data_IF_980500779114
#
_entry.id   IF_980500779114
#
_cell.length_a   1.000
_cell.length_b   1.000
_cell.length_c   1.000
_cell.angle_alpha   90.00
_cell.angle_beta   90.00
_cell.angle_gamma   90.00
#
_symmetry.space_group_name_H-M   'P 1'
#
loop_
_entity.id
_entity.type
_entity.pdbx_description
1 polymer ?
#
# COMPACT_ATOMS: atom_id res chain seq x y z
N UNK A 1 19.34 23.17 24.29
CA UNK A 1 18.51 21.79 23.79
C UNK A 1 17.93 21.69 22.17
N UNK A 2 19.55 21.26 21.36
CA UNK A 2 19.17 21.15 19.90
C UNK A 2 17.76 20.55 19.93
N UNK A 3 16.63 20.94 19.26
CA UNK A 3 15.22 20.41 19.28
C UNK A 3 15.36 19.76 17.52
N UNK A 4 15.48 18.10 17.74
CA UNK A 4 15.35 17.13 16.81
C UNK A 4 13.94 17.47 16.15
N UNK A 5 14.46 17.31 14.46
CA UNK A 5 13.21 17.58 13.81
C UNK A 5 12.20 16.72 13.69
N UNK A 6 10.85 16.89 13.52
CA UNK A 6 9.99 16.01 14.21
C UNK A 6 10.00 15.33 13.07
N UNK A 7 10.23 15.04 11.36
CA UNK A 7 10.69 14.16 10.76
C UNK A 7 11.91 14.10 10.16
N UNK A 8 12.83 13.30 9.42
CA UNK A 8 13.77 13.44 8.77
C UNK A 8 13.60 13.04 6.85
N UNK A 9 14.41 14.06 6.18
CA UNK A 9 14.12 13.51 5.04
C UNK A 9 15.99 12.52 4.19
N UNK A 10 15.63 11.41 3.87
CA UNK A 10 17.14 11.21 2.91
C UNK A 10 16.69 10.79 2.08
N UNK A 11 17.42 10.45 0.41
CA UNK A 11 17.90 10.78 -0.54
C UNK A 11 18.29 8.91 -0.64
N UNK A 12 17.42 7.83 -1.33
CA UNK A 12 18.07 6.88 -1.38
C UNK A 12 17.88 6.75 -2.72
N UNK A 13 19.06 6.75 -3.62
CA UNK A 13 19.01 6.57 -4.79
C UNK A 13 18.05 7.72 -5.75
N UNK A 14 16.80 7.40 -6.40
CA UNK A 14 15.74 7.94 -7.16
C UNK A 14 14.28 8.17 -6.12
N UNK A 15 14.51 7.94 -4.75
CA UNK A 15 13.62 7.37 -3.79
C UNK A 15 13.98 8.17 -2.73
N UNK A 16 12.97 9.82 -2.29
CA UNK A 16 13.00 10.01 -0.91
C UNK A 16 12.58 9.11 0.03
N UNK A 17 12.79 9.35 1.04
CA UNK A 17 12.56 8.52 2.37
C UNK A 17 12.28 9.66 3.62
N UNK A 18 11.17 9.47 3.91
CA UNK A 18 10.65 10.63 4.85
C UNK A 18 10.56 9.69 5.87
N UNK A 19 10.91 10.05 7.42
CA UNK A 19 11.20 9.27 8.45
C UNK A 19 10.07 9.99 10.08
N UNK A 20 9.33 9.70 10.05
CA UNK A 20 8.41 10.40 11.19
C UNK A 20 9.76 9.93 12.55
N UNK A 21 10.19 11.05 12.85
CA UNK A 21 11.30 10.99 13.92
C UNK A 21 11.14 11.58 15.42
N UNK A 22 10.07 10.71 15.87
CA UNK A 22 9.19 10.69 17.14
C UNK A 22 9.21 9.49 18.49
N UNK A 23 10.22 8.78 18.24
CA UNK A 23 10.29 7.22 19.00
C UNK A 23 9.98 7.33 20.25
N UNK A 24 10.11 8.22 20.84
CA UNK A 24 9.45 8.21 22.61
C UNK A 24 8.31 8.87 22.33
N UNK A 25 7.66 9.53 21.67
CA UNK A 25 6.34 9.89 21.64
C UNK A 25 5.25 8.72 20.85
N UNK A 26 5.85 7.41 20.33
CA UNK A 26 5.64 6.84 19.74
C UNK A 26 5.39 7.30 18.14
N UNK A 27 6.16 8.30 17.51
CA UNK A 27 5.81 8.91 16.53
C UNK A 27 4.18 9.40 15.74
N UNK A 28 4.02 9.98 17.21
CA UNK A 28 2.78 10.81 17.16
C UNK A 28 2.56 11.88 16.43
N UNK A 29 1.77 12.76 15.78
CA UNK A 29 2.07 13.76 15.27
C UNK A 29 1.37 14.88 16.00
N UNK A 30 2.61 16.04 15.69
CA UNK A 30 2.02 17.29 16.09
C UNK A 30 2.51 17.92 15.30
N UNK A 31 2.74 19.40 15.40
CA UNK A 31 3.11 20.36 13.87
C UNK A 31 4.36 20.27 13.56
N UNK A 32 5.83 19.96 14.22
CA UNK A 32 6.77 19.31 14.35
C UNK A 32 7.10 18.41 13.05
N UNK A 33 6.10 17.55 13.13
CA UNK A 33 6.08 16.11 12.53
C UNK A 33 5.63 16.70 11.20
N UNK A 34 4.30 17.26 10.95
CA UNK A 34 3.68 18.28 9.95
C UNK A 34 4.36 19.24 9.29
N UNK A 35 5.36 19.88 9.98
CA UNK A 35 6.25 20.56 8.90
C UNK A 35 7.48 19.46 8.33
N UNK A 36 8.01 19.03 9.24
CA UNK A 36 9.20 17.35 8.50
C UNK A 36 8.50 16.84 7.52
N UNK A 37 7.41 16.44 7.60
CA UNK A 37 7.12 15.78 6.56
C UNK A 37 6.32 16.53 4.96
N UNK A 38 5.65 17.73 5.48
CA UNK A 38 4.90 18.43 4.83
C UNK A 38 6.02 19.29 3.53
N UNK A 39 6.98 19.60 4.30
CA UNK A 39 8.23 20.20 3.68
C UNK A 39 9.05 19.49 2.60
N UNK A 40 9.36 18.12 2.96
CA UNK A 40 9.66 17.06 2.70
C UNK A 40 8.84 16.40 1.23
N UNK A 41 7.79 16.89 1.07
CA UNK A 41 6.93 16.22 0.33
C UNK A 41 6.65 17.72 -0.63
N UNK A 42 6.57 18.35 -0.17
CA UNK A 42 6.55 20.04 -0.98
C UNK A 42 8.42 20.02 -2.23
N UNK A 43 9.38 19.46 -1.80
CA UNK A 43 10.98 19.59 -1.98
C UNK A 43 10.96 18.11 -2.86
N UNK A 44 10.21 16.61 -2.45
CA UNK A 44 10.02 15.72 -3.33
C UNK A 44 9.44 16.00 -4.68
N UNK A 45 7.80 16.75 -4.43
CA UNK A 45 7.22 17.22 -5.89
C UNK A 45 8.15 18.15 -6.88
N UNK A 46 9.19 18.65 -6.43
CA UNK A 46 9.84 19.82 -7.34
C UNK A 46 11.25 19.42 -7.38
N UNK A 47 11.50 18.62 -7.05
CA UNK A 47 12.87 17.65 -7.15
C UNK A 47 13.04 16.76 -8.44
N UNK A 48 13.56 17.34 -9.47
CA UNK A 48 13.20 15.89 -10.88
C UNK A 48 13.56 15.00 -10.59
N UNK A 49 14.34 14.43 -9.92
CA UNK A 49 15.38 13.45 -9.76
C UNK A 49 15.14 12.22 -8.53
N UNK A 50 13.87 13.15 -7.95
CA UNK A 50 12.73 12.41 -7.29
C UNK A 50 11.86 11.92 -7.82
N UNK A 51 11.60 10.42 -8.35
CA UNK A 51 10.54 9.63 -8.27
C UNK A 51 9.44 8.82 -7.97
N UNK A 52 10.12 8.63 -6.76
CA UNK A 52 9.45 8.03 -5.62
C UNK A 52 9.51 8.43 -3.92
N UNK A 53 8.26 8.79 -3.42
CA UNK A 53 8.24 8.91 -1.96
C UNK A 53 7.77 7.91 -0.81
N UNK A 54 8.87 7.76 -0.02
CA UNK A 54 8.87 6.65 0.87
C UNK A 54 8.16 7.01 2.31
N UNK A 55 6.91 6.93 3.47
CA UNK A 55 6.99 7.30 4.68
C UNK A 55 7.27 6.33 5.61
N UNK A 56 7.92 6.35 6.59
CA UNK A 56 8.17 5.56 7.53
C UNK A 56 7.96 5.86 8.98
N UNK A 57 7.93 5.31 9.67
CA UNK A 57 8.34 5.81 11.60
C UNK A 57 9.79 5.40 12.08
N UNK A 58 10.66 6.58 12.79
CA UNK A 58 11.31 6.01 13.44
C UNK A 58 11.59 4.77 14.63
N UNK A 59 12.65 4.08 14.60
CA UNK A 59 12.36 2.71 15.48
C UNK A 59 12.01 1.44 15.05
N UNK A 60 11.68 0.44 15.93
CA UNK A 60 11.12 -0.64 15.42
C UNK A 60 9.63 -1.10 15.93
N UNK A 61 8.93 -0.27 16.88
CA UNK A 61 7.79 -0.56 17.66
C UNK A 61 6.24 0.73 16.64
N UNK A 62 6.53 1.90 16.50
CA UNK A 62 5.71 2.06 15.98
C UNK A 62 6.11 2.68 14.39
N UNK A 63 4.86 2.77 13.44
CA UNK A 63 5.03 3.75 12.43
C UNK A 63 4.63 5.01 12.86
N UNK A 64 3.34 5.00 13.18
CA UNK A 64 2.49 6.52 13.85
C UNK A 64 1.36 5.81 14.56
N UNK A 65 1.51 6.57 16.13
CA UNK A 65 0.37 5.74 16.95
C UNK A 65 -1.02 7.11 16.99
N UNK A 66 -0.64 7.69 15.82
CA UNK A 66 -2.13 8.45 15.78
C UNK A 66 -1.57 10.23 15.62
N UNK A 67 -2.79 11.00 16.27
CA UNK A 67 -2.49 12.61 16.58
C UNK A 67 -1.74 12.64 17.89
N UNK A 68 -0.98 13.20 18.73
CA UNK A 68 -0.78 14.06 20.21
C UNK A 68 -1.45 14.29 20.54
N UNK A 69 -2.15 13.33 21.53
CA UNK A 69 -2.96 13.58 23.00
C UNK A 69 -2.12 14.62 23.61
N UNK A 70 -1.61 14.81 23.92
CA UNK A 70 -0.31 15.91 24.59
C UNK A 70 -0.61 17.23 24.25
N UNK A 71 -0.58 17.35 22.67
CA UNK A 71 -0.97 18.48 21.62
C UNK A 71 -2.44 18.60 21.85
N UNK A 72 -3.03 17.95 21.73
CA UNK A 72 -4.91 18.28 21.41
C UNK A 72 -4.92 18.41 22.94
N UNK A 73 -4.63 18.03 24.12
CA UNK A 73 -5.01 18.41 25.04
C UNK A 73 -4.46 20.34 25.35
N UNK A 74 -3.46 20.65 25.01
CA UNK A 74 -3.19 21.98 24.41
C UNK A 74 -3.91 22.53 23.90
N UNK A 75 -4.94 21.90 23.04
CA UNK A 75 -5.38 22.70 21.73
C UNK A 75 -4.40 22.89 20.63
N UNK A 76 -3.86 22.21 20.70
CA UNK A 76 -2.08 22.90 19.36
C UNK A 76 -3.13 22.39 18.10
N UNK A 77 -2.86 23.42 17.41
CA UNK A 77 -3.09 22.62 15.90
C UNK A 77 -1.96 21.59 15.58
N UNK A 78 -2.38 20.66 14.72
CA UNK A 78 -1.55 19.18 14.56
C UNK A 78 -0.92 19.55 13.04
N UNK A 79 -1.36 20.64 12.32
CA UNK A 79 -0.90 20.42 10.87
C UNK A 79 0.06 21.25 11.02
N UNK A 80 0.52 21.69 9.22
CA UNK A 80 1.69 22.55 8.84
C UNK A 80 1.51 24.51 9.16
N UNK A 81 2.05 24.89 10.15
CA UNK A 81 1.22 26.06 10.65
C UNK A 81 1.54 27.39 9.15
N UNK A 82 2.13 26.76 8.25
CA UNK A 82 2.02 28.14 7.37
C UNK A 82 1.42 26.99 6.00
N UNK A 83 1.05 26.15 6.31
CA UNK A 83 0.51 24.42 5.10
C UNK A 83 -0.93 24.11 5.83
N UNK A 84 -2.12 24.80 6.30
CA UNK A 84 -3.17 24.23 6.86
C UNK A 84 -3.77 23.39 5.98
N UNK A 85 -3.84 24.01 4.82
CA UNK A 85 -4.84 23.20 3.44
C UNK A 85 -4.05 22.12 3.30
N UNK A 86 -2.47 21.01 3.40
CA UNK A 86 -2.09 19.97 3.54
C UNK A 86 -2.35 19.05 4.47
N UNK A 87 -3.66 19.92 5.42
CA UNK A 87 -3.92 18.86 6.57
C UNK A 87 -2.92 17.93 7.73
N UNK A 88 -3.29 17.20 8.24
CA UNK A 88 -2.86 15.64 9.28
C UNK A 88 -1.83 16.05 8.41
N UNK A 89 -0.35 15.71 9.17
CA UNK A 89 0.92 15.28 8.84
C UNK A 89 1.48 16.36 7.81
N UNK A 90 0.98 17.28 7.32
CA UNK A 90 1.25 17.63 5.99
C UNK A 90 0.95 17.22 4.97
N UNK A 91 0.43 15.98 4.98
CA UNK A 91 0.44 14.88 4.24
C UNK A 91 -1.20 14.24 3.63
N UNK A 92 -2.02 14.02 4.40
CA UNK A 92 -3.59 13.75 4.09
C UNK A 92 -4.00 14.59 3.18
N UNK A 93 -4.14 15.33 3.05
CA UNK A 93 -4.93 16.15 1.60
C UNK A 93 -3.78 17.25 1.10
N UNK A 94 -2.33 16.71 0.99
CA UNK A 94 -0.87 17.05 0.21
C UNK A 94 -0.75 16.19 -1.14
N UNK A 95 -1.43 16.37 -2.02
CA UNK A 95 -1.55 15.59 -3.27
C UNK A 95 -0.14 15.75 -4.01
N UNK A 96 1.01 15.00 -4.46
CA UNK A 96 1.56 15.25 -5.02
C UNK A 96 1.77 14.20 -6.53
N UNK A 97 2.43 14.53 -7.47
CA UNK A 97 2.67 14.14 -8.80
C UNK A 97 3.24 12.34 -8.99
N UNK A 98 4.16 12.27 -7.60
CA UNK A 98 5.25 11.57 -7.31
C UNK A 98 4.14 9.93 -6.44
N UNK A 99 4.41 8.90 -6.86
CA UNK A 99 3.79 7.97 -6.21
C UNK A 99 4.31 7.87 -4.92
N UNK A 100 3.40 7.75 -3.60
CA UNK A 100 3.77 7.46 -2.26
C UNK A 100 3.57 6.29 -1.25
N UNK A 101 4.22 5.64 -0.89
CA UNK A 101 4.34 4.46 -0.07
C UNK A 101 4.53 4.40 1.30
N UNK A 102 3.61 4.04 2.17
CA UNK A 102 3.65 4.16 3.49
C UNK A 102 3.85 2.29 3.99
N UNK A 103 5.58 2.65 4.41
CA UNK A 103 6.36 1.37 4.90
C UNK A 103 6.46 1.50 6.41
N UNK A 104 5.31 0.56 6.51
CA UNK A 104 4.36 0.61 8.37
C UNK A 104 5.26 -0.66 9.09
N UNK A 105 6.20 -0.01 9.42
CA UNK A 105 7.63 -0.55 10.66
C UNK A 105 6.61 -1.38 11.99
N UNK A 106 5.97 -0.28 12.06
CA UNK A 106 4.78 -1.63 13.39
C UNK A 106 3.69 -0.79 13.86
N UNK A 107 2.93 -0.57 14.83
CA UNK A 107 1.73 0.33 15.44
C UNK A 107 1.41 1.15 14.18
N UNK A 108 0.14 1.42 13.55
CA UNK A 108 -0.33 2.08 12.55
C UNK A 108 -2.08 2.56 13.44
N UNK A 109 -2.14 3.37 14.33
CA UNK A 109 -3.32 3.11 14.91
C UNK A 109 -3.84 4.99 14.48
N UNK A 110 -5.15 5.14 14.08
CA UNK A 110 -5.89 6.25 14.24
C UNK A 110 -5.63 7.09 12.95
N UNK A 111 -4.46 8.54 13.18
CA UNK A 111 -3.91 9.24 12.68
C UNK A 111 -2.57 8.30 11.23
N UNK A 112 -1.81 7.16 12.14
CA UNK A 112 -1.12 6.25 11.23
C UNK A 112 -1.84 5.21 10.55
N UNK A 113 -2.93 5.06 10.39
CA UNK A 113 -4.20 4.27 9.38
C UNK A 113 -4.39 5.68 8.36
N UNK A 114 -4.59 6.64 9.09
CA UNK A 114 -5.26 7.41 8.02
C UNK A 114 -3.97 8.21 6.86
N UNK A 115 -2.75 8.26 7.71
CA UNK A 115 -1.13 8.36 6.33
C UNK A 115 -1.43 6.90 5.69
N UNK A 116 -1.43 6.05 6.25
CA UNK A 116 -1.95 4.48 4.99
C UNK A 116 -2.84 4.96 4.40
N UNK A 117 -4.22 5.49 4.35
CA UNK A 117 -5.12 5.50 3.66
C UNK A 117 -4.75 6.46 2.69
N UNK A 118 -4.17 7.27 3.28
CA UNK A 118 -3.48 9.12 2.01
C UNK A 118 -2.61 8.19 1.32
N UNK A 119 -1.63 7.20 1.64
CA UNK A 119 -0.47 6.83 0.70
C UNK A 119 -0.91 5.91 -0.70
N UNK A 120 -0.50 6.14 -1.45
CA UNK A 120 -0.61 5.14 -3.07
C UNK A 120 -1.09 3.84 -2.81
N UNK A 121 0.63 3.36 -2.25
CA UNK A 121 0.71 2.08 -1.93
C UNK A 121 1.25 1.68 -0.39
N UNK A 122 0.80 0.57 0.10
CA UNK A 122 1.50 0.33 1.87
C UNK A 122 1.94 -0.77 1.98
N UNK A 123 3.49 -1.33 2.16
CA UNK A 123 3.90 -2.30 2.30
C UNK A 123 4.54 -2.42 4.51
N UNK A 124 3.55 -3.57 4.93
CA UNK A 124 3.69 -3.02 6.10
C UNK A 124 4.65 -4.46 7.08
N UNK A 125 5.17 -4.30 8.09
CA UNK A 125 5.61 -5.08 8.86
C UNK A 125 4.79 -6.35 9.60
N UNK A 126 4.86 -7.75 9.56
CA UNK A 126 3.85 -9.07 10.15
C UNK A 126 3.89 -8.68 11.21
N UNK A 127 4.12 -7.76 12.15
CA UNK A 127 3.92 -7.28 13.43
C UNK A 127 2.54 -5.32 13.55
N UNK A 128 3.05 -5.47 12.38
CA UNK A 128 1.84 -3.82 11.92
C UNK A 128 0.23 -4.22 12.39
N UNK A 129 -0.20 -2.93 12.87
CA UNK A 129 -1.36 -3.03 13.75
C UNK A 129 -2.12 -2.03 13.23
N UNK A 130 -3.40 -2.02 12.52
CA UNK A 130 -3.95 -1.30 11.96
C UNK A 130 -5.09 -0.85 12.49
N UNK A 131 -5.95 0.21 12.50
CA UNK A 131 -7.43 0.58 13.21
C UNK A 131 -7.55 2.19 13.71
N UNK A 132 -8.98 2.44 13.71
CA UNK A 132 -9.17 4.07 13.81
C UNK A 132 -10.03 3.58 15.71
N UNK A 133 -9.10 4.30 16.32
CA UNK A 133 -10.20 3.55 17.82
C UNK A 133 -10.08 5.18 18.68
N UNK A 134 -9.95 6.25 17.54
CA UNK A 134 -11.09 7.36 17.69
C UNK A 134 -12.53 7.61 18.41
N UNK A 135 -13.34 6.75 18.30
CA UNK A 135 -14.57 6.53 18.91
C UNK A 135 -14.77 6.07 20.10
N UNK A 136 -13.39 5.32 20.59
CA UNK A 136 -13.29 5.05 22.32
C UNK A 136 -12.36 5.88 23.42
N UNK A 137 -12.44 7.39 22.30
CA UNK A 137 -11.90 8.45 23.09
C UNK A 137 -12.79 9.88 22.82
N UNK A 138 -14.02 9.37 22.31
CA UNK A 138 -15.23 10.49 21.75
C UNK A 138 -14.44 11.33 21.21
N UNK A 139 -13.87 10.82 19.93
CA UNK A 139 -12.95 11.44 19.05
C UNK A 139 -13.69 10.96 17.34
N UNK A 140 -13.48 11.39 15.99
CA UNK A 140 -13.91 10.69 15.19
C UNK A 140 -12.23 11.16 14.13
N UNK A 141 -12.07 9.73 13.26
CA UNK A 141 -10.74 9.44 12.54
C UNK A 141 -10.86 10.86 11.31
N UNK A 142 -10.77 12.10 12.15
CA UNK A 142 -10.66 13.69 11.23
C UNK A 142 -9.68 13.77 10.22
N UNK A 143 -8.99 12.83 10.02
CA UNK A 143 -7.49 13.41 9.12
C UNK A 143 -7.65 12.26 7.91
N UNK A 144 -9.43 11.75 7.43
CA UNK A 144 -9.57 11.52 6.54
C UNK A 144 -10.12 10.00 6.47
N UNK A 145 -9.74 9.08 7.59
CA UNK A 145 -10.07 8.06 7.76
C UNK A 145 -11.62 7.49 7.94
N UNK A 146 -12.63 8.24 8.31
CA UNK A 146 -14.10 7.96 8.58
C UNK A 146 -14.53 7.84 6.89
N UNK A 147 -14.31 8.61 6.09
CA UNK A 147 -14.54 8.54 4.50
C UNK A 147 -13.87 7.51 3.82
N UNK A 148 -12.23 7.87 4.00
CA UNK A 148 -11.40 6.64 2.94
C UNK A 148 -11.70 5.39 3.44
N UNK A 149 -11.65 5.03 4.17
CA UNK A 149 -11.68 3.70 4.89
C UNK A 149 -12.72 2.87 4.16
N UNK A 150 -14.02 3.33 3.48
CA UNK A 150 -15.29 2.67 3.28
C UNK A 150 -15.05 2.31 1.72
N UNK A 151 -14.01 3.43 1.11
CA UNK A 151 -13.59 3.35 0.08
C UNK A 151 -12.48 2.30 -0.60
N UNK A 152 -12.01 2.21 0.62
CA UNK A 152 -10.62 1.11 0.56
C UNK A 152 -10.99 0.32 0.64
N UNK A 153 -11.93 -0.70 1.94
CA UNK A 153 -12.48 -2.08 2.62
C UNK A 153 -13.59 -1.98 2.08
N UNK A 154 -14.21 -3.27 1.91
CA UNK A 154 -15.54 -3.89 1.42
C UNK A 154 -16.33 -3.24 2.78
N UNK A 155 -17.67 -2.23 2.33
CA UNK A 155 -18.45 -1.35 3.08
C UNK A 155 -18.66 -2.22 4.86
N UNK A 156 -18.99 -3.26 5.24
CA UNK A 156 -19.21 -3.83 6.43
C UNK A 156 -18.00 -4.00 7.33
N UNK A 157 -16.95 -4.82 6.34
CA UNK A 157 -15.56 -4.28 7.05
C UNK A 157 -14.80 -2.90 7.82
N UNK A 158 -15.59 -1.97 7.19
CA UNK A 158 -14.68 -0.51 7.43
C UNK A 158 -16.04 -0.12 8.41
N UNK A 159 -17.21 -0.14 8.45
CA UNK A 159 -18.20 0.00 9.28
C UNK A 159 -17.52 -0.72 10.33
N UNK A 160 -17.44 -1.78 10.64
CA UNK A 160 -16.78 -2.20 11.63
C UNK A 160 -15.80 -2.17 12.23
N UNK A 161 -14.91 -1.80 11.31
CA UNK A 161 -13.28 -0.92 12.20
C UNK A 161 -13.68 0.65 12.16
N UNK A 162 -14.99 1.45 11.81
CA UNK A 162 -14.71 2.93 12.37
C UNK A 162 -15.70 3.11 13.52
N UNK A 163 -16.64 2.06 13.59
CA UNK A 163 -17.45 1.76 14.90
C UNK A 163 -16.90 1.25 16.08
N UNK A 164 -16.40 -0.08 16.05
CA UNK A 164 -15.42 -0.38 17.54
C UNK A 164 -14.57 0.23 17.60
N UNK A 165 -13.63 0.96 16.43
CA UNK A 165 -12.23 0.82 16.94
C UNK A 165 -11.37 -0.20 17.76
N UNK A 166 -11.68 -1.31 16.73
CA UNK A 166 -10.97 -2.45 16.86
C UNK A 166 -9.69 -2.69 15.92
N UNK A 167 -8.59 -3.06 16.57
CA UNK A 167 -7.39 -3.09 15.47
C UNK A 167 -7.21 -4.23 14.78
N UNK A 168 -6.92 -3.75 13.48
CA UNK A 168 -6.69 -5.31 12.18
C UNK A 168 -5.60 -5.27 12.21
N UNK A 169 -5.03 -6.72 12.15
CA UNK A 169 -3.50 -7.25 11.66
C UNK A 169 -3.37 -6.80 10.48
N UNK A 170 -1.83 -6.55 9.89
CA UNK A 170 -1.57 -6.51 8.96
C UNK A 170 -1.61 -7.30 7.95
N UNK A 171 -2.11 -8.80 8.51
CA UNK A 171 -2.33 -9.77 7.61
C UNK A 171 -3.47 -9.88 7.27
N UNK A 172 -4.63 -9.32 8.03
CA UNK A 172 -6.06 -8.89 7.98
C UNK A 172 -6.25 -7.99 6.72
N UNK A 173 -5.61 -6.70 6.96
CA UNK A 173 -5.34 -5.75 6.72
C UNK A 173 -4.92 -6.32 4.38
N UNK A 174 -3.83 -6.97 4.63
CA UNK A 174 -3.68 -7.41 3.55
C UNK A 174 -4.60 -8.33 2.73
N UNK A 175 -5.40 -9.03 3.20
CA UNK A 175 -6.36 -10.15 2.57
C UNK A 175 -7.69 -9.40 2.63
N UNK A 176 -7.87 -8.19 2.84
CA UNK A 176 -9.34 -7.33 2.92
C UNK A 176 -8.69 -6.74 1.76
N UNK A 177 -7.39 -6.28 1.34
CA UNK A 177 -6.87 -5.39 0.29
C UNK A 177 -6.49 -3.89 0.56
N UNK A 178 -6.76 -3.49 1.98
CA UNK A 178 -6.34 -2.34 2.34
C UNK A 178 -5.18 -2.16 2.00
N UNK A 179 -3.83 -3.15 2.81
CA UNK A 179 -2.14 -3.09 2.12
C UNK A 179 -1.87 -4.02 1.32
N UNK A 180 -0.86 -3.79 0.49
CA UNK A 180 -0.46 -4.38 -1.02
C UNK A 180 0.20 -5.63 -0.39
N UNK A 181 1.07 -5.57 0.64
CA UNK A 181 2.17 -6.91 1.09
C UNK A 181 2.74 -6.50 2.42
N UNK A 182 2.98 -7.89 3.16
CA UNK A 182 3.04 -8.01 4.50
C UNK A 182 5.17 -8.41 4.26
N UNK A 183 6.20 -7.74 4.44
CA UNK A 183 7.15 -8.34 4.35
C UNK A 183 7.78 -9.01 4.59
N UNK A 184 7.18 -9.92 5.35
CA UNK A 184 8.08 -11.53 5.42
C UNK A 184 6.83 -12.11 5.18
N UNK A 185 5.81 -12.01 4.37
CA UNK A 185 5.11 -13.09 3.63
C UNK A 185 4.90 -12.67 2.19
N UNK A 186 4.80 -13.63 1.36
CA UNK A 186 4.64 -12.70 0.37
C UNK A 186 3.64 -12.13 -0.20
N UNK A 187 2.83 -11.22 -1.61
CA UNK A 187 2.28 -10.61 -2.20
C UNK A 187 0.83 -11.27 -1.83
N UNK A 188 0.06 -10.58 -0.93
CA UNK A 188 -1.09 -10.69 -0.62
C UNK A 188 -1.92 -10.71 -1.79
N UNK A 189 -1.79 -9.96 -2.50
CA UNK A 189 -3.08 -9.92 -3.88
C UNK A 189 -2.31 -10.84 -4.97
N UNK A 190 -2.49 -12.40 -5.04
CA UNK A 190 -2.11 -13.29 -5.89
C UNK A 190 -3.46 -13.18 -6.83
N UNK A 191 -4.55 -12.01 -7.59
CA UNK A 191 -4.63 -12.13 -8.20
C UNK A 191 -4.90 -11.13 -9.20
N UNK A 192 -3.77 -11.18 -10.61
CA UNK A 192 -4.05 -10.50 -11.87
C UNK A 192 -3.45 -8.99 -11.48
N UNK A 193 -2.57 -9.06 -11.24
CA UNK A 193 -1.69 -8.08 -11.41
C UNK A 193 -0.07 -8.18 -11.51
N UNK A 194 0.52 -8.73 -12.82
CA UNK A 194 1.90 -8.91 -13.11
C UNK A 194 2.03 -7.02 -14.20
N UNK A 195 3.20 -6.75 -13.01
CA UNK A 195 3.94 -5.66 -13.71
C UNK A 195 5.04 -6.53 -14.61
N UNK A 196 4.86 -6.04 -15.73
CA UNK A 196 4.75 -6.41 -16.87
C UNK A 196 6.17 -5.15 -17.04
N UNK A 197 7.38 -5.80 -16.72
CA UNK A 197 8.93 -5.05 -16.82
C UNK A 197 8.29 -4.90 -18.17
N UNK A 198 8.92 -3.05 -18.57
CA UNK A 198 8.17 -2.84 -19.78
C UNK A 198 9.54 -3.86 -20.35
N UNK A 199 9.37 -4.24 -21.29
CA UNK A 199 9.79 -4.49 -22.41
C UNK A 199 8.80 -3.89 -23.69
N UNK A 200 8.90 -2.99 -24.68
CA UNK A 200 7.92 -2.84 -25.78
C UNK A 200 8.61 -3.66 -26.95
N UNK A 201 8.12 -5.37 -26.60
CA UNK A 201 8.46 -5.49 -27.87
C UNK A 201 6.95 -5.37 -28.49
N UNK A 202 6.82 -4.77 -29.51
CA UNK A 202 5.76 -4.77 -30.70
C UNK A 202 5.98 -5.94 -31.30
N UNK A 203 5.42 -7.18 -30.61
CA UNK A 203 4.55 -8.10 -31.68
C UNK A 203 3.70 -7.87 -32.74
N UNK A 204 3.33 -7.24 -33.22
CA UNK A 204 2.21 -6.91 -33.96
C UNK A 204 1.83 -8.71 -34.32
N UNK A 205 0.95 -8.15 -33.90
CA UNK A 205 0.30 -9.88 -34.94
C UNK A 205 0.17 -9.80 -36.07
N UNK A 206 0.75 -10.32 -37.03
CA UNK A 206 0.81 -11.24 -37.98
C UNK A 206 -0.31 -12.36 -38.29
N UNK A 207 -1.57 -11.67 -38.65
CA UNK A 207 -3.01 -12.15 -39.09
C UNK A 207 -1.94 -12.50 -40.68
N UNK A 208 -2.31 -13.58 -40.45
CA UNK A 208 -1.11 -14.55 -41.80
C UNK A 208 -2.77 -14.61 -42.65
N UNK A 209 -2.97 -14.25 -44.00
CA UNK A 209 -3.89 -14.58 -44.85
C UNK A 209 -3.61 -16.23 -45.40
N UNK A 210 -4.77 -16.74 -45.70
CA UNK A 210 -4.76 -18.28 -46.07
C UNK A 210 -4.63 -17.98 -47.31
N UNK A 211 -3.47 -18.30 -47.63
CA UNK A 211 -3.02 -18.71 -49.87
C UNK A 211 -4.29 -20.14 -50.01
N UNK A 212 -5.06 -19.76 -50.94
CA UNK A 212 -6.02 -20.30 -51.76
C UNK A 212 -6.63 -19.69 -52.82
N UNK A 213 -5.87 -19.98 -54.05
CA UNK A 213 -6.63 -19.77 -55.44
C UNK A 213 -7.94 -19.71 -55.92
N UNK A 214 -8.37 -19.08 -56.74
CA UNK A 214 -9.83 -19.38 -57.05
C UNK A 214 -9.78 -19.77 -58.85
N UNK A 215 -10.72 -20.91 -58.67
CA UNK A 215 -11.18 -21.89 -59.47
C UNK A 215 -12.42 -22.14 -59.82
N UNK A 216 -12.94 -21.22 -61.01
CA UNK A 216 -14.38 -20.94 -60.47
C UNK A 216 -15.20 -22.59 -60.77
N UNK A 217 -16.11 -22.73 -60.85
CA UNK A 217 -17.51 -23.29 -61.64
C UNK A 217 -18.45 -22.61 -61.53
N UNK A 218 -19.50 -22.14 -62.22
CA UNK A 218 -20.52 -21.54 -62.42
C UNK A 218 -21.63 -22.65 -62.49
N UNK A 219 -22.83 -22.98 -61.64
CA UNK A 219 -23.91 -23.26 -62.72
C UNK A 219 -25.05 -23.36 -61.16
N UNK A 220 -25.93 -22.64 -60.86
CA UNK A 220 -27.39 -23.63 -60.56
C UNK A 220 -28.28 -23.40 -59.52
N UNK A 221 -29.19 -22.34 -59.60
CA UNK A 221 -30.21 -22.76 -58.55
C UNK A 221 -30.54 -23.20 -57.26
N UNK A 222 -30.92 -22.74 -56.24
CA UNK A 222 -31.88 -22.83 -55.51
C UNK A 222 -31.82 -23.44 -54.22
N UNK A 223 -32.22 -22.60 -53.09
CA UNK A 223 -32.87 -23.27 -51.89
C UNK A 223 -32.14 -24.13 -51.32
N UNK A 224 -31.73 -24.37 -49.92
CA UNK A 224 -31.94 -24.22 -48.52
C UNK A 224 -31.76 -24.22 -47.39
N UNK A 225 -32.66 -23.44 -46.73
CA UNK A 225 -32.71 -22.97 -45.22
C UNK A 225 -32.03 -24.00 -44.54
N UNK A 226 -30.72 -24.04 -43.75
CA UNK A 226 -30.57 -25.17 -42.43
C UNK A 226 -29.48 -24.05 -41.73
N UNK A 227 -29.78 -24.39 -40.27
CA UNK A 227 -29.02 -24.51 -39.10
C UNK A 227 -27.67 -25.37 -38.55
N UNK A 228 -26.56 -25.20 -38.45
CA UNK A 228 -25.90 -26.07 -37.68
C UNK A 228 -24.42 -25.07 -37.53
N UNK A 229 -24.58 -24.75 -36.11
CA UNK A 229 -23.77 -25.58 -34.89
C UNK A 229 -22.23 -26.20 -35.51
N UNK A 230 -21.30 -25.16 -34.40
CA UNK A 230 -20.35 -25.62 -34.58
C UNK A 230 -19.35 -25.33 -32.58
N UNK A 231 -19.23 -26.46 -32.09
CA UNK A 231 -18.72 -27.25 -31.20
C UNK A 231 -17.25 -26.47 -30.63
N UNK A 232 -16.67 -26.16 -29.63
CA UNK A 232 -15.46 -26.27 -29.42
C UNK A 232 -14.54 -27.38 -29.39
N UNK A 233 -13.14 -27.31 -29.89
CA UNK A 233 -12.54 -28.06 -30.31
C UNK A 233 -11.36 -27.55 -29.27
N UNK A 234 -11.15 -29.13 -28.25
CA UNK A 234 -10.50 -29.28 -27.47
C UNK A 234 -9.22 -29.74 -27.45
N UNK A 235 -7.99 -29.12 -26.83
CA UNK A 235 -6.90 -29.51 -26.28
C UNK A 235 -5.74 -28.09 -25.96
N UNK A 236 -5.80 -28.28 -24.22
CA UNK A 236 -4.64 -28.42 -23.42
C UNK A 236 -5.05 -28.67 -22.09
N UNK A 237 -5.15 -29.88 -21.88
CA UNK A 237 -5.45 -30.38 -20.24
C UNK A 237 -4.10 -30.29 -19.39
N UNK A 238 -3.54 -29.89 -18.33
CA UNK A 238 -3.27 -30.85 -17.29
C UNK A 238 -3.40 -29.99 -15.89
N UNK A 239 -4.51 -30.72 -15.42
CA UNK A 239 -5.14 -30.62 -14.14
C UNK A 239 -4.34 -31.52 -13.01
N UNK A 240 -3.48 -31.37 -12.51
CA UNK A 240 -2.76 -32.25 -11.26
C UNK A 240 -2.83 -31.83 -9.91
N UNK A 241 -3.65 -32.24 -9.24
CA UNK A 241 -4.09 -32.60 -7.63
C UNK A 241 -3.06 -32.11 -6.71
N UNK A 242 -3.46 -31.21 -5.86
CA UNK A 242 -2.29 -30.97 -4.61
C UNK A 242 -2.31 -31.88 -3.35
N UNK A 243 -1.23 -33.08 -3.34
CA UNK A 243 -0.91 -33.92 -2.32
C UNK A 243 -1.19 -32.91 -0.70
N UNK A 244 -1.34 -32.90 0.35
CA UNK A 244 -1.43 -32.64 1.53
C UNK A 244 0.05 -32.85 2.21
N UNK A 245 0.87 -31.55 2.71
CA UNK A 245 2.01 -32.14 3.53
C UNK A 245 1.88 -32.52 4.49
N UNK A 246 2.58 -33.50 5.19
CA UNK A 246 3.01 -33.85 6.58
C UNK A 246 3.18 -33.12 7.12
N UNK A 247 2.44 -33.19 8.51
CA UNK A 247 3.13 -32.64 9.78
C UNK A 247 4.32 -32.67 9.99
N UNK A 248 5.72 -32.12 9.81
CA UNK A 248 6.97 -32.01 10.48
C UNK A 248 7.19 -31.26 11.76
N UNK A 249 7.44 -31.54 12.66
CA UNK A 249 8.19 -31.42 14.04
C UNK A 249 8.82 -29.74 14.11
N UNK A 250 8.14 -28.58 14.87
CA UNK A 250 8.94 -27.47 15.01
C UNK A 250 9.90 -27.64 16.01
N UNK A 251 11.22 -27.37 15.44
CA UNK A 251 12.56 -26.71 16.29
C UNK A 251 12.37 -25.56 16.26
N UNK A 252 12.35 -24.84 17.40
CA UNK A 252 12.43 -23.47 17.85
C UNK A 252 14.10 -23.16 17.72
N UNK A 253 14.30 -22.01 17.11
CA UNK A 253 15.57 -21.15 16.84
C UNK A 253 15.70 -19.96 18.12
N UNK A 254 16.82 -20.14 18.50
CA UNK A 254 17.28 -19.54 19.96
C UNK A 254 16.81 -17.84 19.56
N UNK A 255 16.90 -16.79 20.49
CA UNK A 255 16.90 -15.56 21.19
C UNK A 255 18.13 -14.70 20.57
N UNK A 256 18.59 -14.32 19.60
CA UNK A 256 19.35 -13.30 19.31
C UNK A 256 18.79 -11.83 19.19
N UNK A 257 19.61 -10.71 19.55
CA UNK A 257 18.72 -9.44 19.27
C UNK A 257 18.87 -9.18 17.67
N UNK A 258 17.68 -8.80 17.11
CA UNK A 258 17.08 -8.78 15.91
C UNK A 258 16.70 -7.28 15.62
N UNK A 259 16.51 -6.13 16.26
CA UNK A 259 16.05 -5.10 16.22
C UNK A 259 16.69 -4.20 15.32
N UNK A 260 17.50 -3.90 14.91
CA UNK A 260 18.56 -2.57 14.20
C UNK A 260 18.18 -3.13 12.76
N UNK A 261 18.17 -4.77 12.27
CA UNK A 261 18.03 -5.39 11.07
C UNK A 261 16.78 -5.13 10.08
N UNK A 262 15.95 -5.47 10.89
CA UNK A 262 14.30 -5.09 10.59
C UNK A 262 13.85 -3.83 9.57
N UNK A 263 14.23 -3.04 10.34
CA UNK A 263 13.52 -1.54 10.13
C UNK A 263 14.32 -1.24 8.32
N UNK A 264 15.83 -1.97 8.29
CA UNK A 264 16.07 -1.34 7.07
C UNK A 264 16.05 -3.09 6.47
N UNK A 265 15.15 -4.18 6.26
CA UNK A 265 15.11 -4.84 5.57
C UNK A 265 12.80 -4.78 4.90
N UNK A 266 12.85 -3.42 5.76
CA UNK A 266 11.19 -2.72 5.39
C UNK A 266 11.49 -1.89 4.01
N UNK A 267 12.50 -0.96 4.48
CA UNK A 267 13.26 -0.03 3.85
C UNK A 267 13.67 -0.63 2.88
N UNK A 268 14.56 -1.67 2.59
CA UNK A 268 15.51 -2.95 1.60
C UNK A 268 13.98 -3.03 0.37
N UNK A 269 12.95 -3.56 1.30
CA UNK A 269 11.91 -4.17 0.11
C UNK A 269 10.91 -3.00 -0.60
N UNK A 270 11.00 -1.67 0.14
CA UNK A 270 10.41 -0.80 -0.88
C UNK A 270 11.23 -0.06 -1.67
N UNK A 271 12.38 0.16 -1.56
CA UNK A 271 13.94 0.75 -2.16
C UNK A 271 14.54 0.23 -3.50
N UNK A 272 13.87 -1.16 -3.48
CA UNK A 272 14.76 -2.01 -4.41
C UNK A 272 13.77 -1.87 -5.58
N UNK A 273 13.80 -0.62 -6.93
CA UNK A 273 13.78 -0.49 -7.61
C UNK A 273 14.91 -0.62 -8.70
#
# INVERSE_FOLDING_TARGET
MTQEPGALAERRGNVMVITINRPEARNAVNAAVSIGVGDALEAAQHDPEVRAVVLTGAGDKSFCAGADLKAIARRENLYHPDHPEWGFAGYVHHFIDKPTIAAVNGTALGGGTELALASDLVVADERAQFGLPEVKRGLIAAAGGVFRIAQQLPRKVAMQLLLTGEPLTAAAACEWGLINEVARRARCWTQRWRWRRGSPSTRRCRCRPASGSPTASTTGSSSATSRVGTAPCARCGFCSNPRTPRRGRWRSPRSGSRSGRRGNALLRAVTRC
#
